data_IF_050951118001
#
_entry.id   IF_050951118001
#
_cell.length_a   1.000
_cell.length_b   1.000
_cell.length_c   1.000
_cell.angle_alpha   90.00
_cell.angle_beta   90.00
_cell.angle_gamma   90.00
#
_symmetry.space_group_name_H-M   'P 1'
#
loop_
_entity.id
_entity.type
_entity.pdbx_description
1 polymer ?
#
# COMPACT_ATOMS: atom_id res chain seq x y z
N UNK A 1 -33.28 5.10 18.88
CA UNK A 1 -32.52 5.59 20.50
C UNK A 1 -32.01 6.27 20.45
N UNK A 2 -31.08 7.04 20.59
CA UNK A 2 -30.31 8.45 20.61
C UNK A 2 -29.11 7.55 22.09
N UNK A 3 -27.77 7.79 21.74
CA UNK A 3 -26.76 7.52 22.47
C UNK A 3 -27.07 8.63 23.62
N UNK A 4 -26.92 8.32 25.19
CA UNK A 4 -26.83 9.68 25.73
C UNK A 4 -25.67 10.38 26.06
N UNK A 5 -24.83 9.87 25.47
CA UNK A 5 -23.23 10.32 24.77
C UNK A 5 -23.63 11.64 24.45
N UNK A 6 -24.15 10.98 22.95
CA UNK A 6 -24.65 11.74 21.54
C UNK A 6 -25.05 13.39 21.98
N UNK A 7 -26.05 13.25 22.93
CA UNK A 7 -27.21 14.50 23.21
C UNK A 7 -26.60 15.22 24.31
N UNK A 8 -25.12 15.14 25.14
CA UNK A 8 -24.42 15.26 26.11
C UNK A 8 -23.69 16.31 25.35
N UNK A 9 -22.86 15.55 24.20
CA UNK A 9 -21.77 16.28 23.15
C UNK A 9 -21.96 17.05 22.25
N UNK A 10 -23.44 16.99 21.92
CA UNK A 10 -24.39 18.38 21.05
C UNK A 10 -23.76 17.25 19.64
N UNK A 11 -23.43 16.36 19.18
CA UNK A 11 -22.58 15.38 18.46
C UNK A 11 -24.00 15.14 17.42
N UNK A 12 -23.93 15.57 16.55
CA UNK A 12 -24.85 15.55 15.29
C UNK A 12 -24.95 14.33 14.69
N UNK A 13 -25.61 13.52 14.52
CA UNK A 13 -25.21 12.15 13.88
C UNK A 13 -25.56 12.19 12.35
N UNK A 14 -24.17 13.00 11.92
CA UNK A 14 -24.27 12.56 10.32
C UNK A 14 -25.02 11.47 9.69
N UNK A 15 -25.77 11.58 8.33
CA UNK A 15 -26.18 10.29 7.89
C UNK A 15 -25.15 9.35 7.55
N UNK A 16 -25.25 7.98 7.64
CA UNK A 16 -24.27 6.86 7.16
C UNK A 16 -23.61 7.52 5.65
N UNK A 17 -22.44 7.47 5.45
CA UNK A 17 -22.25 8.55 4.36
C UNK A 17 -22.20 6.90 3.48
N UNK A 18 -22.43 6.89 2.17
CA UNK A 18 -23.08 6.20 0.86
C UNK A 18 -22.14 4.80 1.71
N UNK A 19 -22.28 4.06 1.90
CA UNK A 19 -21.66 2.78 1.79
C UNK A 19 -21.34 2.07 0.27
N UNK A 20 -19.61 2.42 0.59
CA UNK A 20 -18.62 2.35 -0.43
C UNK A 20 -18.69 0.78 -0.56
N UNK A 21 -18.82 -0.12 -1.39
CA UNK A 21 -18.42 -1.57 -1.61
C UNK A 21 -17.25 -1.90 -1.04
N UNK A 22 -16.11 -1.02 -1.01
CA UNK A 22 -15.08 -1.60 -0.11
C UNK A 22 -14.69 -1.68 1.23
N UNK A 23 -14.28 -2.68 1.81
CA UNK A 23 -14.13 -2.78 3.63
C UNK A 23 -12.84 -2.01 4.24
N UNK A 24 -12.86 -1.77 5.52
CA UNK A 24 -12.23 -1.02 5.87
C UNK A 24 -10.61 -1.87 6.39
N UNK A 25 -9.51 -0.99 5.75
CA UNK A 25 -8.23 -1.08 5.86
C UNK A 25 -7.05 -1.10 7.20
N UNK A 26 -8.10 -0.69 8.22
CA UNK A 26 -7.94 -0.57 9.51
C UNK A 26 -6.94 -1.49 9.90
N UNK A 27 -7.77 -2.39 9.92
CA UNK A 27 -6.65 -4.33 10.38
C UNK A 27 -5.51 -4.34 9.59
N UNK A 28 -5.28 -4.04 8.49
CA UNK A 28 -3.97 -4.15 7.95
C UNK A 28 -3.38 -3.26 7.88
N UNK A 29 -3.44 -1.95 7.96
CA UNK A 29 -2.20 -1.10 8.28
C UNK A 29 -1.94 -1.25 10.05
N UNK A 30 -2.68 -1.72 10.87
CA UNK A 30 -2.25 -2.12 12.07
C UNK A 30 -1.07 -3.33 12.22
N UNK A 31 -1.84 -4.11 11.42
CA UNK A 31 -0.58 -5.39 11.39
C UNK A 31 0.91 -4.67 10.41
N UNK A 32 0.40 -3.96 9.61
CA UNK A 32 1.41 -3.45 8.24
C UNK A 32 2.62 -2.60 9.23
N UNK A 33 1.98 -2.03 10.36
CA UNK A 33 2.80 -1.46 11.16
C UNK A 33 4.18 -2.07 12.53
N UNK A 34 3.04 -2.84 12.58
CA UNK A 34 4.10 -4.38 13.22
C UNK A 34 5.20 -4.50 12.07
N UNK A 35 5.63 -4.88 11.36
CA UNK A 35 6.30 -5.86 10.57
C UNK A 35 6.95 -4.34 9.75
N UNK A 36 6.58 -3.39 9.33
CA UNK A 36 7.45 -1.85 9.25
C UNK A 36 8.49 -1.27 9.85
N UNK A 37 9.94 -2.50 9.45
CA UNK A 37 10.78 -1.90 10.48
C UNK A 37 11.83 -0.65 10.17
N UNK A 38 11.76 -0.09 8.38
CA UNK A 38 12.09 0.80 8.03
C UNK A 38 11.85 1.98 8.10
N UNK A 39 10.22 2.75 8.31
CA UNK A 39 9.72 3.59 8.11
C UNK A 39 8.86 4.21 9.63
N UNK A 40 9.46 3.42 10.69
CA UNK A 40 8.83 4.47 11.77
C UNK A 40 10.01 5.38 12.62
N UNK A 41 9.56 6.18 13.41
CA UNK A 41 10.16 6.84 14.43
C UNK A 41 10.75 6.34 15.45
N UNK A 42 10.08 5.35 16.27
CA UNK A 42 9.95 4.84 16.73
C UNK A 42 11.11 3.34 16.71
N UNK A 43 12.48 3.34 17.04
CA UNK A 43 13.17 2.23 16.68
C UNK A 43 12.77 0.81 17.68
N UNK A 44 12.54 0.05 16.98
CA UNK A 44 12.77 -1.44 17.48
C UNK A 44 13.68 -1.37 17.90
N UNK A 45 13.56 -1.79 19.85
CA UNK A 45 14.68 -2.03 20.46
C UNK A 45 15.89 -2.79 19.74
N UNK A 46 15.42 -3.35 19.21
CA UNK A 46 16.60 -4.61 18.38
C UNK A 46 16.85 -4.24 16.45
N UNK A 47 18.31 -3.20 16.38
CA UNK A 47 18.19 -3.13 15.28
C UNK A 47 18.34 -3.92 13.67
N UNK A 48 18.47 -5.25 14.43
CA UNK A 48 18.32 -5.92 13.55
C UNK A 48 17.27 -7.24 13.51
N UNK A 49 15.91 -7.21 14.03
CA UNK A 49 14.93 -7.72 13.93
C UNK A 49 14.55 -7.43 13.15
N UNK A 50 13.84 -8.70 11.93
CA UNK A 50 13.10 -9.30 11.19
C UNK A 50 11.69 -9.27 11.52
N UNK A 51 10.74 -8.90 10.86
CA UNK A 51 8.79 -9.65 11.49
C UNK A 51 9.12 -11.08 11.03
N UNK A 52 8.16 -11.61 11.58
CA UNK A 52 8.29 -13.14 11.61
C UNK A 52 7.72 -13.48 10.36
N UNK A 53 7.92 -14.61 9.36
CA UNK A 53 7.30 -14.63 8.35
C UNK A 53 5.66 -15.33 8.26
N UNK A 54 5.06 -15.87 9.79
CA UNK A 54 3.61 -15.71 9.99
C UNK A 54 3.26 -14.26 10.19
N UNK A 55 4.00 -12.52 10.45
CA UNK A 55 3.61 -11.42 10.50
C UNK A 55 3.24 -11.19 9.14
N UNK A 56 3.97 -11.20 8.55
CA UNK A 56 4.11 -10.86 6.97
C UNK A 56 2.97 -11.94 6.57
N UNK A 57 2.74 -13.27 6.24
CA UNK A 57 1.95 -14.02 5.64
C UNK A 57 0.31 -13.31 6.45
N UNK A 58 0.59 -12.84 7.49
CA UNK A 58 -0.92 -12.23 8.37
C UNK A 58 -1.27 -10.97 7.18
N UNK A 59 -0.02 -10.33 6.69
CA UNK A 59 -0.59 -8.91 6.64
C UNK A 59 -0.90 -9.11 4.77
N UNK A 60 -0.14 -9.58 4.42
CA UNK A 60 -0.63 -10.40 2.92
C UNK A 60 -2.10 -10.91 2.73
N UNK A 61 -2.30 -11.53 3.52
CA UNK A 61 -3.74 -12.48 3.96
C UNK A 61 -4.71 -11.36 3.93
N UNK A 62 -4.49 -10.16 4.68
CA UNK A 62 -5.63 -9.18 5.20
C UNK A 62 -5.94 -8.43 3.87
N UNK A 63 -4.70 -8.00 2.87
CA UNK A 63 -4.70 -7.50 1.51
C UNK A 63 -5.73 -8.34 0.90
N UNK A 64 -5.47 -9.79 0.75
CA UNK A 64 -6.00 -10.86 -0.40
C UNK A 64 -7.62 -11.06 0.29
N UNK A 65 -7.91 -10.86 1.63
CA UNK A 65 -9.60 -10.56 1.61
C UNK A 65 -10.01 -9.65 1.36
N UNK A 66 -9.00 -8.68 1.08
CA UNK A 66 -10.06 -7.67 0.57
C UNK A 66 -9.74 -7.33 -0.96
N UNK A 67 -9.30 -7.96 -1.49
CA UNK A 67 -9.54 -8.65 -3.41
C UNK A 67 -10.55 -9.47 -3.62
N UNK A 68 -10.54 -10.29 -2.46
CA UNK A 68 -11.55 -11.62 -2.49
C UNK A 68 -12.52 -10.72 -2.30
N UNK A 69 -13.05 -10.02 -1.37
CA UNK A 69 -14.38 -9.06 -1.09
C UNK A 69 -14.97 -8.10 -2.57
N UNK A 70 -14.17 -7.44 -2.93
CA UNK A 70 -13.93 -7.12 -4.71
C UNK A 70 -14.09 -7.77 -5.16
N UNK A 71 -14.26 -8.96 -5.39
CA UNK A 71 -14.27 -10.04 -6.25
C UNK A 71 -15.85 -10.78 -6.07
N UNK A 72 -16.34 -10.58 -5.09
CA UNK A 72 -17.65 -11.37 -4.93
C UNK A 72 -18.30 -10.31 -5.37
N UNK A 73 -18.21 -9.05 -5.35
CA UNK A 73 -19.31 -7.48 -5.46
C UNK A 73 -18.70 -7.27 -6.86
N UNK A 74 -17.94 -7.78 -7.61
CA UNK A 74 -17.35 -7.66 -9.44
C UNK A 74 -18.63 -7.83 -10.14
N UNK A 75 -19.30 -7.35 -10.87
CA UNK A 75 -19.88 -7.86 -12.34
C UNK A 75 -18.78 -7.89 -13.60
N UNK A 76 -17.81 -7.88 -13.84
CA UNK A 76 -17.51 -7.46 -14.70
C UNK A 76 -16.04 -8.39 -14.58
N UNK A 77 -16.13 -9.06 -15.48
CA UNK A 77 -15.53 -10.47 -15.95
C UNK A 77 -14.46 -10.17 -16.22
N UNK A 78 -13.67 -9.15 -17.38
CA UNK A 78 -12.17 -8.65 -17.08
C UNK A 78 -11.87 -8.32 -15.76
N UNK A 79 -12.60 -7.64 -14.74
CA UNK A 79 -11.79 -6.62 -13.36
C UNK A 79 -11.78 -8.06 -12.38
N UNK A 80 -12.65 -9.20 -12.20
CA UNK A 80 -12.82 -10.28 -11.87
C UNK A 80 -11.51 -11.32 -12.44
N UNK A 81 -10.85 -11.49 -13.48
CA UNK A 81 -10.19 -12.16 -14.22
C UNK A 81 -8.25 -11.49 -13.74
N UNK A 82 -8.78 -10.18 -13.71
CA UNK A 82 -7.73 -9.14 -12.53
C UNK A 82 -7.31 -9.32 -11.53
N UNK A 83 -8.30 -9.12 -10.84
CA UNK A 83 -8.34 -9.68 -9.15
C UNK A 83 -7.99 -11.00 -8.86
N UNK A 84 -8.69 -11.81 -9.66
CA UNK A 84 -8.19 -13.67 -8.99
C UNK A 84 -6.52 -13.67 -9.51
N UNK A 85 -5.74 -12.69 -10.47
CA UNK A 85 -4.18 -12.43 -10.78
C UNK A 85 -3.59 -11.87 -9.70
N UNK A 86 -4.36 -10.86 -9.11
CA UNK A 86 -3.33 -10.54 -7.93
C UNK A 86 -4.39 -11.80 -6.54
N UNK A 87 -4.86 -11.82 -6.33
CA UNK A 87 -5.10 -13.20 -5.27
C UNK A 87 -4.50 -14.62 -5.41
N UNK A 88 -3.82 -14.92 -6.61
CA UNK A 88 -3.02 -15.80 -6.72
C UNK A 88 -1.68 -15.39 -6.36
N UNK A 89 -1.11 -13.92 -7.42
CA UNK A 89 -0.15 -13.53 -6.89
C UNK A 89 0.00 -13.41 -4.77
N UNK A 90 -1.33 -12.63 -4.44
CA UNK A 90 -0.27 -12.37 -2.93
C UNK A 90 -0.76 -14.13 -2.14
N UNK A 91 -1.11 -15.62 -3.04
CA UNK A 91 -1.44 -16.79 -2.45
C UNK A 91 0.11 -16.95 -2.25
N UNK A 92 0.91 -16.86 -3.57
CA UNK A 92 2.38 -17.19 -3.58
C UNK A 92 3.14 -16.73 -2.55
N UNK A 93 2.70 -15.47 -2.53
CA UNK A 93 3.49 -14.48 -1.09
C UNK A 93 3.35 -15.31 0.31
N UNK A 94 1.78 -15.64 0.44
CA UNK A 94 1.79 -15.95 1.88
C UNK A 94 2.30 -17.51 1.90
N UNK A 95 2.35 -18.54 0.90
CA UNK A 95 3.29 -19.72 0.96
C UNK A 95 4.43 -19.63 1.35
N UNK A 96 5.00 -18.51 0.97
CA UNK A 96 6.35 -18.01 0.78
C UNK A 96 6.55 -16.51 0.94
N UNK A 97 6.55 -16.31 2.36
CA UNK A 97 6.87 -15.22 3.07
C UNK A 97 7.54 -14.37 2.56
N UNK A 98 7.74 -13.27 2.00
CA UNK A 98 9.26 -12.26 2.18
C UNK A 98 9.77 -12.04 3.23
N UNK A 99 11.22 -11.99 3.36
CA UNK A 99 11.71 -11.69 4.72
C UNK A 99 11.66 -10.48 5.20
N UNK A 100 11.49 -9.43 3.90
CA UNK A 100 11.51 -7.39 4.15
C UNK A 100 10.59 -7.03 3.47
N UNK A 101 9.04 -6.31 3.53
CA UNK A 101 8.49 -5.64 3.41
C UNK A 101 9.20 -4.96 1.86
N UNK A 102 9.16 -5.14 0.69
CA UNK A 102 9.62 -3.90 -0.27
C UNK A 102 9.00 -2.34 -0.80
N UNK A 103 7.75 -2.52 0.54
CA UNK A 103 6.79 -1.32 -0.04
C UNK A 103 6.93 -0.14 -0.25
N UNK A 104 6.51 0.68 -0.77
CA UNK A 104 6.91 2.42 0.26
C UNK A 104 6.21 2.69 0.87
N UNK A 105 7.07 3.85 1.46
CA UNK A 105 6.79 4.81 3.15
C UNK A 105 5.49 5.59 3.08
N UNK A 106 4.69 5.70 3.78
CA UNK A 106 3.35 6.56 3.61
C UNK A 106 3.90 7.82 2.88
N UNK A 107 4.89 7.97 3.32
CA UNK A 107 5.19 9.76 2.74
C UNK A 107 5.32 9.82 1.57
N UNK A 108 5.50 8.78 0.76
CA UNK A 108 5.57 8.60 -0.69
C UNK A 108 4.13 8.28 -1.65
N UNK A 109 3.24 7.46 -0.71
CA UNK A 109 1.75 7.91 -0.67
C UNK A 109 1.23 9.04 -1.01
N UNK A 110 1.73 9.71 -0.18
CA UNK A 110 1.30 11.19 0.63
C UNK A 110 1.56 12.54 -0.85
N UNK A 111 2.65 11.94 -1.32
CA UNK A 111 3.52 13.05 -2.71
C UNK A 111 2.73 12.12 -3.64
N UNK A 112 2.35 11.20 -3.94
CA UNK A 112 1.57 10.82 -5.09
C UNK A 112 0.85 11.77 -6.14
N UNK A 113 0.87 12.00 -7.19
CA UNK A 113 0.20 12.89 -8.27
C UNK A 113 -1.41 13.01 -8.18
N UNK A 114 -1.94 13.86 -7.46
CA UNK A 114 -3.08 13.96 -8.14
C UNK A 114 -3.72 14.55 -8.56
N UNK A 115 -5.06 13.59 -8.77
CA UNK A 115 -5.44 13.94 -10.15
C UNK A 115 -6.78 14.72 -9.99
N UNK A 116 -6.72 15.90 -10.67
CA UNK A 116 -8.18 17.06 -10.28
C UNK A 116 -9.34 16.57 -10.63
N UNK A 117 -11.08 16.35 -9.81
CA UNK A 117 -11.81 16.07 -10.43
C UNK A 117 -12.24 16.66 -11.65
N UNK A 118 -12.14 17.65 -12.04
CA UNK A 118 -12.09 18.19 -13.44
C UNK A 118 -11.59 17.95 -14.60
N UNK A 119 -10.80 17.16 -14.20
CA UNK A 119 -10.09 16.36 -15.47
C UNK A 119 -10.80 14.98 -15.51
N UNK A 120 -11.30 14.55 -14.73
CA UNK A 120 -12.00 13.22 -15.08
C UNK A 120 -13.12 13.17 -15.56
N UNK A 121 -13.14 12.15 -16.43
CA UNK A 121 -14.83 11.60 -17.42
C UNK A 121 -15.51 11.02 -16.22
N UNK A 122 -16.82 10.81 -16.13
CA UNK A 122 -17.38 10.36 -16.03
C UNK A 122 -17.62 8.50 -16.15
N UNK A 123 -16.84 8.10 -17.12
CA UNK A 123 -16.75 6.84 -17.74
C UNK A 123 -15.20 6.33 -16.77
N UNK A 124 -14.62 7.22 -16.23
CA UNK A 124 -13.31 6.90 -15.16
C UNK A 124 -14.12 5.93 -14.24
N UNK A 125 -12.53 4.64 -14.14
CA UNK A 125 -13.37 4.02 -13.46
C UNK A 125 -11.85 3.28 -12.61
N UNK A 126 -11.95 3.03 -11.71
CA UNK A 126 -10.58 2.51 -10.98
C UNK A 126 -9.97 1.19 -10.78
N UNK A 127 -9.30 0.70 -11.53
CA UNK A 127 -8.85 -0.28 -12.34
C UNK A 127 -8.99 -1.74 -10.99
N UNK A 128 -9.01 -1.38 -9.76
CA UNK A 128 -8.85 -2.57 -8.84
C UNK A 128 -10.67 -2.61 -8.21
N UNK A 129 -10.99 -1.79 -8.01
CA UNK A 129 -12.24 -2.26 -7.43
C UNK A 129 -13.51 -1.60 -8.32
N UNK A 130 -13.41 -0.95 -9.54
CA UNK A 130 -14.39 -1.18 -10.77
C UNK A 130 -15.61 0.25 -10.44
N UNK A 131 -15.52 1.05 -9.79
CA UNK A 131 -16.55 1.77 -9.29
C UNK A 131 -15.53 3.15 -10.35
N UNK A 132 -16.76 4.03 -10.57
CA UNK A 132 -16.62 5.28 -11.54
C UNK A 132 -16.38 6.16 -10.30
N UNK A 133 -14.77 7.28 -10.58
CA UNK A 133 -14.48 7.93 -9.71
C UNK A 133 -15.50 9.00 -9.21
N UNK A 134 -15.96 9.50 -9.91
CA UNK A 134 -16.86 10.62 -9.90
C UNK A 134 -18.29 10.53 -9.05
N UNK A 135 -18.42 9.22 -8.52
CA UNK A 135 -19.75 8.80 -7.90
C UNK A 135 -18.98 9.09 -6.53
N UNK A 136 -18.25 8.79 -6.00
CA UNK A 136 -17.81 9.47 -4.88
C UNK A 136 -18.20 11.16 -5.07
N UNK A 137 -18.32 11.89 -3.92
CA UNK A 137 -18.09 13.05 -3.11
C UNK A 137 -17.23 14.04 -3.08
N UNK A 138 -15.94 13.06 -2.88
CA UNK A 138 -14.80 13.34 -2.46
C UNK A 138 -13.59 12.22 -2.91
N UNK A 139 -13.63 12.04 -4.61
CA UNK A 139 -13.14 11.35 -5.00
C UNK A 139 -11.08 11.54 -4.37
N UNK A 140 -10.44 10.66 -4.21
CA UNK A 140 -9.29 10.34 -3.65
C UNK A 140 -7.98 9.86 -4.63
N UNK A 141 -8.26 10.74 -6.17
CA UNK A 141 -7.46 9.69 -7.43
C UNK A 141 -5.81 10.00 -7.58
N UNK A 142 -5.25 9.08 -7.88
CA UNK A 142 -3.85 9.41 -7.73
C UNK A 142 -3.41 8.90 -9.12
N UNK A 143 -1.93 9.52 -9.77
CA UNK A 143 -1.69 8.60 -10.96
C UNK A 143 -0.38 8.47 -10.10
N UNK A 144 -0.13 6.51 -10.33
CA UNK A 144 1.56 6.39 -10.58
C UNK A 144 2.62 7.08 -11.93
N UNK A 145 3.36 6.99 -11.26
CA UNK A 145 4.48 7.37 -12.14
C UNK A 145 5.31 6.68 -12.93
N UNK A 146 5.07 5.38 -13.21
CA UNK A 146 4.88 4.28 -13.59
C UNK A 146 4.43 4.41 -15.63
N UNK A 147 3.07 4.96 -15.61
CA UNK A 147 2.23 5.27 -16.74
C UNK A 147 1.17 6.47 -16.36
N UNK A 148 1.06 7.05 -17.30
CA UNK A 148 0.09 7.67 -17.24
C UNK A 148 -1.27 7.95 -17.30
N UNK A 149 -1.55 6.24 -17.85
CA UNK A 149 -3.18 5.93 -17.34
C UNK A 149 -2.92 4.69 -16.32
N UNK A 150 -1.96 4.69 -15.41
CA UNK A 150 -2.41 4.04 -14.22
C UNK A 150 -2.69 5.15 -12.86
N UNK A 151 -4.26 5.14 -12.98
CA UNK A 151 -4.76 5.95 -12.10
C UNK A 151 -5.76 5.64 -11.48
N UNK A 152 -5.67 5.14 -9.68
CA UNK A 152 -6.45 4.61 -9.14
C UNK A 152 -6.79 5.75 -8.25
N UNK A 153 -8.03 5.06 -7.70
CA UNK A 153 -8.32 5.55 -5.83
C UNK A 153 -7.33 5.11 -4.64
N UNK A 154 -6.94 6.41 -4.45
CA UNK A 154 -5.77 6.27 -3.35
C UNK A 154 -5.73 4.70 -2.28
N UNK A 155 -7.31 4.76 -1.77
CA UNK A 155 -7.64 3.68 -0.67
C UNK A 155 -7.73 2.60 -1.56
N UNK A 156 -7.63 2.19 -2.38
CA UNK A 156 -7.35 0.76 -3.00
C UNK A 156 -5.90 0.46 -3.77
N UNK A 157 -5.39 1.33 -3.93
CA UNK A 157 -4.00 0.89 -4.14
C UNK A 157 -2.88 1.44 -3.43
N UNK A 158 -3.11 1.98 -2.05
CA UNK A 158 -2.42 2.17 -1.42
C UNK A 158 -1.93 1.03 -0.05
N UNK A 159 -2.49 0.59 -0.17
CA UNK A 159 -2.25 -0.86 0.41
C UNK A 159 -1.85 -1.67 -0.16
N UNK A 160 -1.31 -2.31 -1.38
CA UNK A 160 -0.81 -2.71 -2.64
C UNK A 160 0.80 -2.35 -2.49
N UNK A 161 0.84 -0.92 -2.72
CA UNK A 161 2.04 -0.18 -2.85
C UNK A 161 2.89 0.06 -1.76
N UNK A 162 1.86 0.27 -0.26
CA UNK A 162 2.87 -0.21 1.25
C UNK A 162 3.17 -1.60 1.18
N UNK A 163 3.13 -2.82 0.89
CA UNK A 163 3.23 -3.83 0.66
C UNK A 163 4.25 -4.65 -0.33
N UNK A 164 4.02 -4.18 -1.25
CA UNK A 164 4.53 -4.72 -2.59
C UNK A 164 5.32 -4.05 -3.32
N UNK A 165 5.40 -2.36 -3.19
CA UNK A 165 5.79 -1.54 -3.52
C UNK A 165 6.80 -1.26 -5.38
N UNK A 166 5.24 -2.38 -6.09
CA UNK A 166 5.05 -2.21 -6.83
C UNK A 166 3.89 -1.64 -7.59
N UNK A 167 4.09 -1.20 -9.20
CA UNK A 167 2.23 -1.27 -9.60
C UNK A 167 1.31 -2.44 -9.80
N UNK A 168 -0.12 -2.19 -9.49
CA UNK A 168 -0.67 -3.20 -9.39
C UNK A 168 -0.81 -3.84 -11.21
N UNK A 169 -0.67 -3.27 -11.99
CA UNK A 169 -1.29 -3.20 -13.26
C UNK A 169 0.33 -4.09 -14.23
N UNK A 170 1.31 -2.74 -13.87
CA UNK A 170 2.52 -3.73 -14.72
C UNK A 170 3.65 -3.88 -14.00
N UNK A 171 3.67 -4.40 -12.30
CA UNK A 171 4.58 -4.46 -11.50
C UNK A 171 5.85 -3.42 -11.63
N UNK A 172 6.00 -2.36 -12.19
CA UNK A 172 7.48 -1.42 -11.90
C UNK A 172 7.46 -1.17 -10.20
N UNK A 173 8.68 -1.59 -10.20
CA UNK A 173 8.89 -1.00 -8.38
C UNK A 173 9.31 1.00 -8.70
N UNK A 174 7.86 0.96 -7.40
CA UNK A 174 8.02 2.39 -7.33
C UNK A 174 9.28 3.36 -6.88
N UNK A 175 9.65 2.71 -6.14
CA UNK A 175 11.21 3.17 -5.41
C UNK A 175 12.20 2.33 -6.22
N UNK A 176 12.85 3.03 -7.04
CA UNK A 176 14.17 2.27 -7.63
C UNK A 176 15.36 2.55 -6.13
N UNK A 177 16.11 1.35 -5.82
CA UNK A 177 16.83 1.76 -4.85
C UNK A 177 18.13 2.38 -5.71
N UNK A 178 18.48 3.37 -5.34
CA UNK A 178 19.83 3.87 -5.87
C UNK A 178 21.20 3.07 -5.40
N UNK A 179 21.62 2.42 -5.90
CA UNK A 179 22.47 1.37 -6.12
C UNK A 179 23.84 2.60 -4.92
N UNK A 180 23.71 2.50 -4.15
CA UNK A 180 25.22 3.56 -3.22
C UNK A 180 26.44 2.41 -4.03
N UNK A 181 27.01 2.97 -4.76
CA UNK A 181 28.34 2.72 -5.38
C UNK A 181 29.19 2.72 -3.89
N UNK A 182 29.65 1.77 -3.79
CA UNK A 182 30.61 1.37 -2.65
C UNK A 182 31.88 1.96 -3.26
N UNK A 183 32.33 3.18 -2.63
CA UNK A 183 33.67 3.81 -2.81
C UNK A 183 34.84 2.39 -2.19
N UNK A 184 35.73 1.98 -3.31
CA UNK A 184 36.19 1.35 -2.61
C UNK A 184 37.71 1.56 -1.98
N UNK A 185 38.05 2.43 -0.53
CA UNK A 185 38.80 2.73 0.10
C UNK A 185 39.79 2.16 -0.44
N UNK A 186 41.03 2.24 -1.40
CA UNK A 186 42.08 1.98 -1.82
C UNK A 186 43.04 2.34 -0.79
N UNK A 187 43.26 2.55 0.48
CA UNK A 187 44.63 3.62 1.11
C UNK A 187 45.12 2.00 1.94
N UNK A 188 46.25 1.34 1.09
CA UNK A 188 47.54 0.88 1.28
C UNK A 188 47.97 1.53 1.72
N UNK A 189 48.25 2.02 2.61
CA UNK A 189 49.26 3.00 3.04
C UNK A 189 50.33 2.40 4.14
N UNK A 190 51.29 1.22 3.57
CA UNK A 190 52.82 1.64 3.74
C UNK A 190 52.97 1.54 5.68
N UNK A 191 53.00 0.59 6.61
CA UNK A 191 53.31 0.45 7.42
C UNK A 191 55.22 0.78 7.56
N UNK A 192 55.30 2.00 7.98
CA UNK A 192 56.92 2.12 7.63
C UNK A 192 57.58 1.14 8.95
N UNK A 193 58.65 0.08 8.49
CA UNK A 193 59.66 -0.80 9.06
C UNK A 193 60.66 0.60 9.57
N UNK A 194 60.73 0.79 10.91
CA UNK A 194 61.71 0.91 11.29
C UNK A 194 61.81 0.33 12.82
N UNK A 195 62.65 -0.65 13.05
CA UNK A 195 63.23 -0.86 14.19
C UNK A 195 64.34 -1.59 13.62
N UNK A 196 65.44 -0.83 13.45
CA UNK A 196 66.92 -1.25 13.34
C UNK A 196 67.91 -0.35 14.47
#
# INVERSE_FOLDING_TARGET
MANPYEVEHNIKNSAPKTRTRRPSMSSFFNQLSQIETSTLPTPHNNTHSVPTPVDVAATERLLQEQFRALLNTSSDNRNQDYLTSLIEYLETQIDSPPEKVEGVPQSYLDALERVDKRTLKRSDVCPICNEVFLDDEYPLVVRLPCHKTHVFDLECVGPWLRLQGTCPLDRKKMLEKKEVVKVVDDEEEEYDDMFA
#
